data_IF_912726457343
#
_entry.id   IF_912726457343
#
_cell.length_a   1.000
_cell.length_b   1.000
_cell.length_c   1.000
_cell.angle_alpha   90.00
_cell.angle_beta   90.00
_cell.angle_gamma   90.00
#
_symmetry.space_group_name_H-M   'P 1'
#
loop_
_entity.id
_entity.type
_entity.pdbx_description
1 polymer ?
#
# COMPACT_ATOMS: atom_id res chain seq x y z
N UNK A 1 3.30 5.54 -49.49
CA UNK A 1 2.89 6.86 -48.44
C UNK A 1 1.96 6.74 -47.67
N UNK A 2 2.56 6.94 -45.96
CA UNK A 2 1.75 6.76 -45.04
C UNK A 2 1.30 8.14 -44.42
N UNK A 3 0.29 8.08 -43.59
CA UNK A 3 -0.26 9.51 -43.05
C UNK A 3 0.43 9.04 -41.24
N UNK A 4 0.95 9.92 -41.11
CA UNK A 4 1.58 9.61 -39.69
C UNK A 4 1.67 11.13 -38.71
N UNK A 5 1.02 12.20 -39.30
CA UNK A 5 0.85 13.43 -38.61
C UNK A 5 -0.64 13.42 -37.45
N UNK A 6 -1.44 12.34 -37.41
CA UNK A 6 -2.55 12.14 -37.41
C UNK A 6 -2.40 12.13 -35.52
N UNK A 7 -3.28 12.54 -34.59
CA UNK A 7 -3.30 12.43 -33.42
C UNK A 7 -3.93 10.99 -33.39
N UNK A 8 -2.81 9.92 -32.70
CA UNK A 8 -3.61 8.89 -32.25
C UNK A 8 -3.05 8.60 -30.65
N UNK A 9 -3.85 7.61 -29.86
CA UNK A 9 -4.46 6.61 -30.66
C UNK A 9 -5.78 7.82 -30.82
N UNK A 10 -6.69 7.17 -31.51
CA UNK A 10 -8.19 7.72 -31.92
C UNK A 10 -9.28 6.74 -31.13
N UNK A 11 -9.21 7.61 -30.11
CA UNK A 11 -11.25 7.08 -29.56
C UNK A 11 -12.17 6.20 -30.82
N UNK A 12 -12.82 5.19 -30.67
CA UNK A 12 -14.27 4.28 -31.08
C UNK A 12 -15.39 5.02 -30.68
N UNK A 13 -16.54 4.99 -31.29
CA UNK A 13 -17.67 4.66 -30.66
C UNK A 13 -18.15 4.24 -29.52
N UNK A 14 -17.08 3.57 -29.21
CA UNK A 14 -17.59 2.21 -28.19
C UNK A 14 -16.37 2.46 -27.07
N UNK A 15 -15.97 3.43 -27.31
CA UNK A 15 -14.75 3.91 -26.10
C UNK A 15 -13.15 3.36 -26.02
N UNK A 16 -13.30 2.44 -26.82
CA UNK A 16 -11.86 1.63 -27.27
C UNK A 16 -10.86 2.62 -27.69
N UNK A 17 -9.51 2.09 -27.53
CA UNK A 17 -8.73 3.49 -28.29
C UNK A 17 -7.84 2.49 -29.07
N UNK A 18 -7.83 2.89 -30.38
CA UNK A 18 -7.14 2.05 -31.47
C UNK A 18 -6.15 3.02 -32.30
N UNK A 19 -5.39 2.21 -32.94
CA UNK A 19 -3.68 3.25 -33.66
C UNK A 19 -4.60 2.79 -35.14
N UNK A 20 -4.78 3.96 -36.08
CA UNK A 20 -4.97 3.78 -37.35
C UNK A 20 -4.17 4.55 -38.17
N UNK A 21 -3.34 4.07 -39.13
CA UNK A 21 -2.70 4.69 -39.89
C UNK A 21 -3.07 4.57 -41.39
N UNK A 22 -3.91 5.58 -41.77
CA UNK A 22 -4.13 5.65 -43.21
C UNK A 22 -2.95 5.86 -44.52
N UNK A 23 -3.10 5.01 -45.48
CA UNK A 23 -1.89 4.63 -46.76
C UNK A 23 -2.47 4.62 -48.17
N UNK A 24 -1.13 4.88 -48.95
CA UNK A 24 -1.31 5.03 -50.14
C UNK A 24 -0.24 4.36 -50.49
N UNK A 25 -0.92 3.21 -51.58
CA UNK A 25 0.55 2.22 -52.82
C UNK A 25 0.60 2.70 -53.89
N UNK A 26 1.65 2.81 -54.29
CA UNK A 26 1.68 3.10 -55.67
C UNK A 26 1.92 1.60 -56.15
N UNK A 27 1.40 0.95 -57.29
CA UNK A 27 1.33 -0.19 -58.12
C UNK A 27 1.34 0.50 -59.61
N UNK A 28 2.70 0.38 -60.34
CA UNK A 28 2.70 1.50 -61.84
C UNK A 28 2.01 2.82 -61.57
N UNK A 29 0.85 2.86 -62.36
CA UNK A 29 0.16 4.02 -62.39
C UNK A 29 -0.59 3.89 -61.47
N UNK A 30 -1.50 3.35 -60.99
CA UNK A 30 -2.22 2.76 -60.23
C UNK A 30 -2.15 2.87 -58.25
N UNK A 31 -3.00 4.29 -57.86
CA UNK A 31 -2.86 4.18 -56.56
C UNK A 31 -4.01 4.02 -55.12
N UNK A 32 -3.47 2.80 -54.62
CA UNK A 32 -4.33 1.88 -53.80
C UNK A 32 -4.29 2.58 -52.29
N UNK A 33 -5.68 3.15 -52.03
CA UNK A 33 -5.83 3.41 -50.64
C UNK A 33 -6.07 2.44 -49.43
N UNK A 34 -5.70 2.08 -48.60
CA UNK A 34 -5.31 1.24 -47.74
C UNK A 34 -5.66 2.17 -46.04
N UNK A 35 -5.68 0.95 -45.05
CA UNK A 35 -5.65 1.25 -44.01
C UNK A 35 -4.83 0.22 -42.85
N UNK A 36 -3.73 0.78 -42.09
CA UNK A 36 -3.52 -0.38 -41.23
C UNK A 36 -4.07 0.25 -39.90
N UNK A 37 -4.59 -0.68 -39.33
CA UNK A 37 -5.07 -0.65 -37.59
C UNK A 37 -4.22 -1.37 -36.79
N UNK A 38 -3.89 -0.76 -35.84
CA UNK A 38 -2.63 -1.70 -35.14
C UNK A 38 -3.75 -1.94 -33.63
N UNK A 39 -4.16 -2.73 -33.20
CA UNK A 39 -4.70 -3.65 -32.44
C UNK A 39 -3.80 -4.91 -31.28
N UNK A 40 -4.26 -5.06 -30.32
CA UNK A 40 -3.84 -6.14 -29.69
C UNK A 40 -4.71 -7.30 -30.14
N UNK A 41 -4.32 -8.65 -30.06
CA UNK A 41 -5.04 -9.99 -30.07
C UNK A 41 -6.12 -9.94 -29.31
N UNK A 42 -6.05 -9.50 -28.66
CA UNK A 42 -7.20 -9.55 -27.43
C UNK A 42 -8.24 -8.54 -27.87
N UNK A 43 -7.92 -7.59 -27.78
CA UNK A 43 -8.87 -6.41 -28.91
C UNK A 43 -9.25 -6.88 -30.10
N UNK A 44 -8.92 -7.38 -30.60
CA UNK A 44 -9.26 -8.37 -31.57
C UNK A 44 -10.37 -8.81 -31.92
N UNK A 45 -10.03 -10.28 -30.66
CA UNK A 45 -10.90 -11.38 -30.45
C UNK A 45 -11.80 -10.73 -29.61
N UNK A 46 -11.67 -9.62 -29.07
CA UNK A 46 -13.10 -9.10 -28.38
C UNK A 46 -14.18 -8.70 -29.27
N UNK A 47 -13.41 -7.79 -30.13
CA UNK A 47 -14.59 -7.17 -31.31
C UNK A 47 -15.00 -8.26 -31.98
N UNK A 48 -14.30 -9.70 -32.72
CA UNK A 48 -15.14 -10.30 -33.17
C UNK A 48 -16.52 -10.30 -31.90
N UNK A 49 -16.08 -11.04 -30.67
CA UNK A 49 -17.00 -11.85 -30.09
C UNK A 49 -18.74 -10.90 -29.83
N UNK A 50 -17.93 -9.29 -29.86
CA UNK A 50 -18.99 -8.66 -29.62
C UNK A 50 -19.86 -8.04 -31.09
N UNK A 51 -19.31 -8.15 -32.29
CA UNK A 51 -19.82 -8.39 -33.35
C UNK A 51 -20.15 -9.51 -33.97
N UNK A 52 -20.15 -10.98 -32.99
CA UNK A 52 -20.92 -12.10 -33.34
C UNK A 52 -22.44 -12.25 -32.49
N UNK A 53 -21.72 -11.50 -31.44
CA UNK A 53 -23.11 -11.50 -30.32
C UNK A 53 -23.96 -10.64 -30.74
N UNK A 54 -23.61 -9.59 -30.92
CA UNK A 54 -24.12 -7.99 -30.87
C UNK A 54 -25.29 -8.00 -32.60
N UNK A 55 -24.66 -8.41 -33.06
CA UNK A 55 -24.90 -8.13 -34.93
C UNK A 55 -25.10 -9.44 -35.60
N UNK A 56 -25.01 -10.91 -35.36
CA UNK A 56 -26.13 -11.76 -36.11
C UNK A 56 -27.07 -12.27 -35.30
N UNK A 57 -27.40 -11.86 -34.13
CA UNK A 57 -28.43 -12.57 -33.36
C UNK A 57 -29.62 -11.59 -33.11
N UNK A 58 -30.25 -11.61 -34.09
CA UNK A 58 -31.56 -10.70 -34.53
C UNK A 58 -32.71 -11.24 -33.52
N UNK A 59 -32.79 -12.31 -33.14
CA UNK A 59 -33.66 -13.08 -31.94
C UNK A 59 -33.41 -12.91 -30.73
N UNK A 60 -33.69 -12.59 -30.27
CA UNK A 60 -34.65 -12.93 -28.52
C UNK A 60 -33.43 -13.06 -27.71
N UNK A 61 -32.74 -12.08 -27.37
CA UNK A 61 -31.82 -11.99 -26.39
C UNK A 61 -32.58 -11.17 -24.83
N UNK A 62 -33.62 -12.29 -24.63
CA UNK A 62 -33.98 -11.75 -23.55
C UNK A 62 -33.07 -11.92 -22.39
N UNK A 63 -33.43 -10.55 -21.96
CA UNK A 63 -32.20 -9.64 -21.07
C UNK A 63 -31.22 -9.19 -21.12
N UNK A 64 -31.43 -7.65 -22.37
CA UNK A 64 -30.10 -6.75 -22.66
C UNK A 64 -29.04 -6.49 -21.43
N UNK A 65 -29.88 -6.24 -20.38
CA UNK A 65 -28.82 -5.86 -19.08
C UNK A 65 -27.50 -6.99 -18.68
N UNK A 66 -28.89 -8.25 -18.43
CA UNK A 66 -27.68 -9.66 -18.05
C UNK A 66 -26.43 -9.57 -18.94
N UNK A 67 -26.95 -9.72 -20.51
CA UNK A 67 -25.80 -9.93 -21.62
C UNK A 67 -24.92 -9.08 -21.27
N UNK A 68 -25.05 -7.64 -21.24
CA UNK A 68 -23.86 -6.15 -21.19
C UNK A 68 -22.98 -6.80 -19.79
N UNK A 69 -23.64 -6.79 -18.93
CA UNK A 69 -23.01 -6.86 -17.88
C UNK A 69 -22.08 -8.26 -17.71
N UNK A 70 -22.34 -9.33 -17.93
CA UNK A 70 -21.61 -10.44 -18.91
C UNK A 70 -20.78 -9.96 -19.64
N UNK A 71 -20.79 -9.73 -21.08
CA UNK A 71 -20.06 -8.90 -21.82
C UNK A 71 -18.87 -7.81 -21.35
N UNK A 72 -19.85 -6.98 -20.33
CA UNK A 72 -18.83 -6.28 -19.86
C UNK A 72 -17.42 -7.23 -18.72
N UNK A 73 -17.58 -7.71 -18.21
CA UNK A 73 -17.20 -8.63 -17.15
C UNK A 73 -15.87 -9.04 -18.10
N UNK A 74 -16.55 -9.85 -18.82
CA UNK A 74 -15.62 -10.39 -19.96
C UNK A 74 -14.23 -9.86 -20.73
N UNK A 75 -14.70 -8.36 -20.86
CA UNK A 75 -14.09 -7.58 -22.01
C UNK A 75 -12.94 -6.52 -20.73
N UNK A 76 -13.73 -6.99 -19.37
CA UNK A 76 -12.60 -6.52 -18.12
C UNK A 76 -11.39 -7.45 -17.90
N UNK A 77 -12.28 -8.62 -17.76
CA UNK A 77 -11.26 -9.48 -17.70
C UNK A 77 -10.15 -10.17 -19.10
N UNK A 78 -10.47 -9.82 -19.99
CA UNK A 78 -9.90 -9.26 -21.51
C UNK A 78 -8.78 -8.54 -21.23
N UNK A 79 -9.10 -7.30 -21.01
CA UNK A 79 -8.41 -6.20 -20.98
C UNK A 79 -6.79 -6.31 -19.97
N UNK A 80 -7.31 -7.11 -18.27
CA UNK A 80 -6.41 -7.12 -17.67
C UNK A 80 -5.69 -8.19 -18.14
N UNK A 81 -5.93 -9.28 -18.78
CA UNK A 81 -5.18 -10.48 -19.49
C UNK A 81 -4.01 -9.81 -20.55
N UNK A 82 -4.60 -8.82 -21.50
CA UNK A 82 -3.49 -7.88 -22.23
C UNK A 82 -2.88 -6.89 -21.68
N UNK A 83 -3.27 -6.74 -19.85
CA UNK A 83 -2.13 -5.37 -19.73
C UNK A 83 -1.33 -6.77 -18.56
N UNK A 84 -1.93 -8.00 -18.57
CA UNK A 84 -0.66 -8.89 -17.94
C UNK A 84 0.70 -9.37 -19.21
N UNK A 85 0.11 -9.72 -20.04
CA UNK A 85 0.48 -10.16 -21.07
C UNK A 85 1.68 -9.14 -21.05
N UNK A 86 1.07 -7.42 -21.20
CA UNK A 86 2.15 -6.40 -21.59
C UNK A 86 3.03 -6.38 -20.35
N UNK A 87 3.17 -6.92 -19.07
CA UNK A 87 3.52 -7.00 -18.26
C UNK A 87 4.75 -7.56 -18.38
N UNK A 88 4.27 -8.99 -18.51
CA UNK A 88 5.60 -10.17 -19.39
C UNK A 88 6.35 -9.84 -20.42
N UNK A 89 6.00 -9.16 -21.81
CA UNK A 89 6.78 -8.74 -22.83
C UNK A 89 7.47 -7.47 -21.79
N UNK A 90 6.91 -6.58 -21.50
CA UNK A 90 7.85 -6.01 -20.97
C UNK A 90 8.95 -6.12 -19.93
N UNK A 91 8.81 -7.28 -19.06
CA UNK A 91 9.95 -7.87 -18.34
C UNK A 91 10.79 -8.41 -19.25
N UNK A 92 9.91 -8.93 -20.39
CA UNK A 92 11.17 -9.89 -21.52
C UNK A 92 11.82 -8.96 -21.92
N UNK A 93 11.73 -7.70 -22.63
CA UNK A 93 12.11 -6.44 -23.08
C UNK A 93 13.21 -5.77 -22.88
N UNK A 94 12.91 -5.59 -21.51
CA UNK A 94 13.96 -4.82 -20.63
C UNK A 94 14.88 -5.42 -20.12
N UNK A 95 14.61 -6.47 -20.38
CA UNK A 95 15.70 -7.82 -19.51
C UNK A 95 16.95 -7.72 -19.59
N UNK A 96 17.17 -7.00 -21.08
CA UNK A 96 18.80 -6.72 -20.93
C UNK A 96 19.69 -5.17 -20.70
N UNK A 97 19.35 -4.64 -19.40
CA UNK A 97 19.79 -3.76 -18.78
C UNK A 97 19.71 -3.26 -17.65
N UNK A 98 18.83 -4.21 -16.33
CA UNK A 98 18.62 -3.70 -15.02
C UNK A 98 18.92 -4.69 -13.74
N UNK A 99 19.54 -3.95 -12.85
CA UNK A 99 19.98 -4.98 -11.95
C UNK A 99 18.56 -5.70 -10.95
N UNK A 100 18.69 -6.97 -10.50
CA UNK A 100 17.78 -7.65 -10.17
C UNK A 100 16.74 -6.99 -8.99
N UNK A 101 16.95 -6.37 -8.26
CA UNK A 101 16.35 -5.18 -7.26
C UNK A 101 15.19 -4.30 -7.89
N UNK A 102 15.95 -3.54 -8.97
CA UNK A 102 15.19 -2.47 -9.49
C UNK A 102 14.20 -3.40 -10.37
N UNK A 103 14.04 -4.86 -11.13
CA UNK A 103 12.87 -5.44 -11.31
C UNK A 103 11.62 -5.59 -10.30
N UNK A 104 11.86 -5.75 -9.22
CA UNK A 104 10.83 -6.11 -8.30
C UNK A 104 10.50 -5.10 -7.69
N UNK A 105 11.01 -3.69 -7.77
CA UNK A 105 10.32 -2.36 -7.14
C UNK A 105 9.45 -2.10 -8.69
N UNK A 106 9.90 -2.19 -9.69
CA UNK A 106 9.15 -1.70 -10.80
C UNK A 106 7.58 -2.75 -10.75
N UNK A 107 7.62 -4.14 -10.66
CA UNK A 107 6.73 -5.22 -10.52
C UNK A 107 5.64 -3.98 -9.17
N UNK A 108 6.01 -4.52 -8.03
CA UNK A 108 5.62 -3.67 -6.63
C UNK A 108 4.87 -2.33 -7.55
N UNK A 109 5.60 -1.46 -8.08
CA UNK A 109 4.93 0.27 -8.74
C UNK A 109 3.87 -0.10 -9.66
N UNK A 110 3.77 -1.31 -10.59
CA UNK A 110 2.90 -1.32 -11.50
C UNK A 110 1.61 -2.39 -10.78
N UNK A 111 1.70 -2.72 -9.93
CA UNK A 111 0.61 -4.12 -9.35
C UNK A 111 -0.10 -2.53 -8.31
N UNK A 112 0.71 -1.72 -7.59
CA UNK A 112 0.15 -0.65 -7.03
C UNK A 112 -0.70 0.60 -7.50
N UNK A 113 -0.58 0.30 -9.15
CA UNK A 113 -0.96 1.06 -10.08
C UNK A 113 -2.19 0.34 -10.43
N UNK A 114 -2.53 -0.82 -10.72
CA UNK A 114 -3.56 -1.39 -11.01
C UNK A 114 -4.62 -1.80 -9.95
N UNK A 115 -3.95 -2.09 -8.72
CA UNK A 115 -4.84 -2.21 -7.63
C UNK A 115 -5.84 -0.45 -7.42
N UNK A 116 -4.83 0.39 -7.74
CA UNK A 116 -5.32 1.88 -7.54
C UNK A 116 -6.25 2.20 -8.69
N UNK A 117 -6.28 1.78 -9.84
CA UNK A 117 -6.98 1.80 -11.05
C UNK A 117 -8.36 1.33 -10.85
N UNK A 118 -8.04 0.02 -10.46
CA UNK A 118 -9.35 -1.11 -9.65
C UNK A 118 -10.52 -0.22 -9.18
N UNK A 119 -9.55 -0.17 -8.16
CA UNK A 119 -10.75 0.56 -6.67
C UNK A 119 -11.03 1.87 -6.51
N UNK A 120 -10.15 2.92 -7.81
CA UNK A 120 -10.58 3.98 -8.16
C UNK A 120 -12.01 3.96 -8.69
N UNK A 121 -11.97 3.49 -9.96
CA UNK A 121 -13.05 3.04 -11.04
C UNK A 121 -14.46 2.74 -10.12
N UNK A 122 -13.93 1.93 -9.29
CA UNK A 122 -15.09 1.21 -8.19
C UNK A 122 -15.41 2.24 -7.54
N UNK A 123 -14.71 2.73 -6.55
CA UNK A 123 -15.34 3.91 -5.89
C UNK A 123 -15.85 5.53 -6.34
N UNK A 124 -15.75 5.97 -7.23
CA UNK A 124 -16.06 6.43 -8.55
C UNK A 124 -17.46 6.07 -8.93
N UNK A 125 -17.33 4.83 -9.08
CA UNK A 125 -18.89 4.39 -9.25
C UNK A 125 -20.28 4.18 -8.17
N UNK A 126 -19.26 3.84 -6.98
CA UNK A 126 -19.99 3.71 -5.79
C UNK A 126 -20.50 4.98 -5.16
N UNK A 127 -19.47 5.88 -4.85
CA UNK A 127 -19.32 6.91 -3.68
C UNK A 127 -18.93 8.12 -4.66
N UNK A 128 -19.08 8.17 -5.84
CA UNK A 128 -19.32 9.14 -6.11
C UNK A 128 -17.57 10.43 -6.79
N UNK A 129 -16.73 10.37 -5.80
CA UNK A 129 -15.72 10.76 -5.53
C UNK A 129 -14.86 10.13 -5.83
N UNK A 130 -13.68 10.47 -5.62
CA UNK A 130 -11.78 10.15 -5.83
C UNK A 130 -11.16 10.27 -4.59
N UNK A 131 -10.84 9.69 -3.39
CA UNK A 131 -9.70 10.11 -2.46
C UNK A 131 -8.07 8.97 -2.93
N UNK A 132 -7.36 10.31 -2.39
CA UNK A 132 -6.14 9.56 -2.85
C UNK A 132 -5.58 8.56 -2.14
N UNK A 133 -5.38 7.12 -2.41
CA UNK A 133 -4.35 6.59 -1.89
C UNK A 133 -3.81 5.53 -2.09
N UNK A 134 -2.75 6.14 -3.23
CA UNK A 134 -1.68 5.63 -4.13
C UNK A 134 -0.66 5.09 -2.86
N UNK A 135 -0.50 5.95 -1.72
CA UNK A 135 0.52 4.97 -0.27
C UNK A 135 -0.45 3.84 0.18
N UNK A 136 -1.11 3.51 -0.11
CA UNK A 136 -2.06 2.57 0.73
C UNK A 136 -1.88 1.04 -0.37
N UNK A 137 -1.73 1.77 -1.38
CA UNK A 137 -1.46 0.43 -2.54
C UNK A 137 -0.22 -0.32 -2.48
N UNK A 138 0.65 0.91 -2.56
CA UNK A 138 1.94 0.71 -2.21
C UNK A 138 2.22 -0.15 -0.90
N UNK A 139 2.02 0.05 -0.01
CA UNK A 139 1.77 -0.40 1.68
C UNK A 139 0.99 -1.96 1.36
N UNK A 140 0.07 -2.12 0.92
CA UNK A 140 -0.68 -3.40 0.86
C UNK A 140 0.29 -3.90 -0.57
N UNK A 141 0.62 -4.10 -1.31
CA UNK A 141 1.59 -4.41 -2.52
C UNK A 141 2.61 -4.90 -1.22
N UNK A 142 3.44 -4.42 -0.49
CA UNK A 142 5.02 -4.57 0.35
C UNK A 142 4.21 -5.97 1.23
N UNK A 143 3.22 -5.45 1.74
CA UNK A 143 2.49 -6.54 2.19
C UNK A 143 2.52 -7.85 1.90
N UNK A 144 1.91 -7.77 0.61
CA UNK A 144 1.50 -8.94 -0.41
C UNK A 144 2.72 -9.56 -0.46
N UNK A 145 3.64 -9.12 -0.64
CA UNK A 145 5.15 -10.08 -0.96
C UNK A 145 6.17 -9.86 -0.09
N UNK A 146 5.53 -9.84 1.50
CA UNK A 146 6.52 -10.10 2.72
C UNK A 146 6.87 -11.60 2.51
N UNK A 147 6.07 -12.52 1.80
CA UNK A 147 6.97 -13.63 2.23
C UNK A 147 7.88 -14.16 1.08
N UNK A 148 8.36 -12.99 0.16
CA UNK A 148 9.12 -12.99 -0.84
C UNK A 148 10.56 -12.34 -0.14
N UNK A 149 10.49 -11.71 0.75
CA UNK A 149 12.24 -11.09 1.41
C UNK A 149 13.15 -12.22 1.90
N UNK A 150 13.39 -12.47 0.66
CA UNK A 150 15.27 -13.32 0.79
C UNK A 150 15.06 -14.93 -0.19
N UNK A 151 13.65 -14.93 -0.58
CA UNK A 151 13.44 -16.23 -1.54
C UNK A 151 13.84 -16.05 -3.23
N UNK A 152 13.92 -17.16 -3.46
CA UNK A 152 14.05 -17.53 -5.48
C UNK A 152 12.79 -16.51 -6.33
N UNK A 153 13.36 -16.17 -7.55
CA UNK A 153 12.62 -15.88 -8.11
C UNK A 153 11.28 -16.21 -8.90
N UNK A 154 11.28 -17.67 -8.34
CA UNK A 154 10.35 -18.46 -8.48
C UNK A 154 8.99 -17.83 -7.76
N UNK A 155 9.20 -17.39 -6.35
CA UNK A 155 8.52 -17.49 -5.03
C UNK A 155 7.76 -15.87 -5.24
N UNK A 156 8.66 -15.14 -6.02
CA UNK A 156 8.14 -13.66 -6.40
C UNK A 156 7.12 -14.19 -7.49
N UNK A 157 7.31 -14.70 -8.71
CA UNK A 157 6.49 -14.93 -9.88
C UNK A 157 4.92 -15.70 -9.62
N UNK A 158 5.14 -16.35 -8.79
CA UNK A 158 4.28 -17.29 -8.02
C UNK A 158 3.01 -16.09 -7.15
N UNK A 159 3.58 -15.01 -6.55
CA UNK A 159 2.45 -14.47 -5.64
C UNK A 159 2.08 -13.40 -6.54
N UNK A 160 3.03 -13.09 -7.61
CA UNK A 160 2.62 -11.89 -8.29
C UNK A 160 1.62 -12.34 -9.54
N UNK A 161 1.38 -13.72 -9.53
CA UNK A 161 0.14 -14.54 -10.55
C UNK A 161 -1.05 -14.14 -9.82
N UNK A 162 -0.71 -14.74 -8.57
CA UNK A 162 -1.75 -15.27 -7.49
C UNK A 162 -2.56 -13.91 -7.50
N UNK A 163 -1.57 -12.78 -6.57
CA UNK A 163 -2.66 -11.45 -6.71
C UNK A 163 -2.82 -11.14 -8.22
N UNK A 164 -2.51 -10.99 -9.76
CA UNK A 164 -3.19 -11.05 -10.50
C UNK A 164 -4.92 -11.79 -10.64
N UNK A 165 -4.45 -13.11 -9.90
CA UNK A 165 -5.94 -13.61 -10.26
C UNK A 165 -6.82 -12.92 -9.80
N UNK A 166 -6.33 -12.92 -8.27
CA UNK A 166 -7.16 -12.32 -7.42
C UNK A 166 -8.00 -11.42 -7.62
N UNK A 167 -7.03 -10.06 -8.61
CA UNK A 167 -7.52 -8.81 -9.13
C UNK A 167 -8.41 -8.81 -10.46
N UNK A 168 -8.70 -10.23 -10.64
CA UNK A 168 -9.49 -10.68 -12.03
C UNK A 168 -11.02 -11.34 -11.24
N UNK A 169 -10.50 -11.88 -9.97
CA UNK A 169 -11.70 -12.27 -9.27
C UNK A 169 -12.19 -11.02 -8.89
N UNK A 170 -12.31 -10.15 -8.41
CA UNK A 170 -12.54 -8.60 -7.29
C UNK A 170 -13.02 -8.10 -8.39
N UNK A 171 -12.90 -7.77 -9.84
CA UNK A 171 -13.30 -7.63 -10.82
C UNK A 171 -14.92 -7.88 -11.28
N UNK A 172 -15.07 -9.28 -11.38
CA UNK A 172 -16.18 -9.91 -11.02
C UNK A 172 -17.66 -9.42 -10.11
N UNK A 173 -16.58 -8.93 -9.15
CA UNK A 173 -17.54 -8.57 -8.14
C UNK A 173 -17.90 -7.05 -7.88
N UNK A 174 -18.77 -7.49 -7.00
CA UNK A 174 -19.92 -6.15 -6.65
C UNK A 174 -18.71 -4.98 -5.21
N UNK A 175 -18.10 -4.73 -5.24
CA UNK A 175 -17.42 -3.56 -4.29
C UNK A 175 -18.48 -2.54 -3.83
N UNK A 176 -18.80 -3.00 -2.44
CA UNK A 176 -19.31 -2.10 -1.75
C UNK A 176 -18.77 -1.23 -1.05
N UNK A 177 -18.58 -0.34 -1.05
CA UNK A 177 -17.43 1.11 -0.39
C UNK A 177 -18.56 1.53 1.03
N UNK A 178 -19.85 1.55 0.91
CA UNK A 178 -21.20 2.07 1.46
C UNK A 178 -21.02 1.42 2.60
N UNK A 179 -20.66 -0.19 2.67
CA UNK A 179 -21.10 -1.39 3.35
C UNK A 179 -19.63 -1.13 4.87
N UNK A 180 -20.29 -1.65 5.95
CA UNK A 180 -19.57 -1.77 7.71
C UNK A 180 -18.80 -3.10 7.01
N UNK A 181 -17.46 -2.86 7.51
CA UNK A 181 -16.49 -4.01 7.72
C UNK A 181 -16.73 -4.66 8.98
N UNK A 182 -17.05 -6.16 8.73
CA UNK A 182 -17.31 -6.38 10.09
C UNK A 182 -16.41 -8.04 9.90
N UNK A 183 -15.37 -8.59 10.93
CA UNK A 183 -14.83 -9.51 11.26
C UNK A 183 -15.52 -10.93 11.51
N UNK A 184 -15.20 -11.74 10.39
CA UNK A 184 -15.61 -13.61 10.47
C UNK A 184 -15.41 -14.20 11.85
N UNK A 185 -14.53 -13.73 12.28
CA UNK A 185 -14.37 -14.37 13.77
C UNK A 185 -13.90 -12.96 14.54
N UNK A 186 -13.73 -13.01 16.04
CA UNK A 186 -13.07 -12.72 16.81
C UNK A 186 -11.51 -12.74 16.41
N UNK A 187 -11.06 -11.65 17.03
CA UNK A 187 -9.67 -11.19 16.85
C UNK A 187 -8.99 -11.95 17.49
N UNK A 188 -7.92 -12.38 17.45
CA UNK A 188 -6.38 -12.82 18.59
C UNK A 188 -5.14 -12.38 18.09
N UNK A 189 -4.77 -11.83 19.46
CA UNK A 189 -3.27 -11.30 19.48
C UNK A 189 -2.48 -11.83 20.68
N UNK A 190 -1.28 -12.03 20.13
CA UNK A 190 -0.64 -12.62 20.75
C UNK A 190 0.55 -11.66 21.79
N UNK A 191 0.30 -10.18 21.78
CA UNK A 191 1.56 -9.36 22.14
C UNK A 191 0.61 -7.71 22.09
N UNK A 192 0.93 -7.05 23.77
CA UNK A 192 0.31 -5.74 23.66
C UNK A 192 0.61 -4.95 22.44
N UNK A 193 1.36 -4.54 21.86
CA UNK A 193 1.60 -3.60 20.95
C UNK A 193 -0.17 -4.12 20.10
N UNK A 194 -0.01 -5.89 19.40
CA UNK A 194 -0.51 -5.80 18.52
C UNK A 194 -1.97 -5.64 19.02
N UNK A 195 -2.13 -6.02 20.60
CA UNK A 195 -4.02 -6.07 20.95
C UNK A 195 -4.34 -4.52 20.84
N UNK A 196 -3.39 -3.36 21.30
CA UNK A 196 -3.47 -2.03 21.10
C UNK A 196 -3.72 -1.08 19.72
N UNK A 197 -3.04 -1.93 19.11
CA UNK A 197 -3.07 -1.42 17.70
C UNK A 197 -4.58 -1.67 16.91
N UNK A 198 -4.37 -3.05 16.83
CA UNK A 198 -5.47 -3.92 16.82
C UNK A 198 -6.96 -3.22 17.28
N UNK A 199 -6.88 -3.42 18.64
CA UNK A 199 -8.18 -2.85 18.99
C UNK A 199 -8.72 -1.29 18.28
N UNK A 200 -7.72 -0.84 18.50
CA UNK A 200 -8.54 0.95 18.01
C UNK A 200 -8.33 1.19 17.14
N UNK A 201 -8.00 0.31 15.98
CA UNK A 201 -8.16 0.12 14.73
C UNK A 201 -9.12 -0.54 14.29
N UNK A 202 -10.06 -1.60 14.74
CA UNK A 202 -11.58 -2.12 15.07
C UNK A 202 -12.23 -1.12 15.22
N UNK A 203 -11.71 -0.36 16.25
CA UNK A 203 -13.37 0.90 16.54
C UNK A 203 -13.51 2.05 16.20
N UNK A 204 -12.35 2.25 15.11
CA UNK A 204 -12.01 3.34 13.95
C UNK A 204 -12.33 2.83 12.49
N UNK A 205 -12.41 1.91 12.11
CA UNK A 205 -12.09 1.48 10.88
C UNK A 205 -13.61 1.44 9.77
N UNK A 206 -14.52 1.66 10.59
CA UNK A 206 -16.15 1.90 9.98
C UNK A 206 -16.16 3.33 10.60
N UNK A 207 -15.65 4.65 11.23
CA UNK A 207 -15.44 5.74 11.54
C UNK A 207 -15.22 6.55 10.49
N UNK A 208 -13.86 5.86 9.97
CA UNK A 208 -12.91 6.74 9.70
C UNK A 208 -12.71 6.52 7.94
N UNK A 209 -12.89 6.94 7.29
CA UNK A 209 -13.02 6.86 5.44
C UNK A 209 -11.65 6.08 5.48
N UNK A 210 -10.41 6.52 5.70
CA UNK A 210 -8.73 6.15 5.05
C UNK A 210 -8.74 4.65 5.75
N UNK A 211 -8.91 4.59 7.05
CA UNK A 211 -8.99 3.26 7.46
C UNK A 211 -9.88 2.07 6.56
N UNK A 212 -10.76 2.28 7.12
CA UNK A 212 -11.86 1.27 5.73
C UNK A 212 -11.98 1.25 4.62
N UNK A 213 -11.54 2.45 3.59
CA UNK A 213 -10.68 2.28 2.32
C UNK A 213 -9.28 1.42 2.36
N UNK A 214 -8.50 1.50 3.42
CA UNK A 214 -7.20 0.46 3.71
C UNK A 214 -7.39 -0.99 3.86
N UNK A 215 -7.86 -1.14 4.76
CA UNK A 215 -8.57 -2.18 4.79
C UNK A 215 -9.70 -3.19 4.26
N UNK A 216 -10.13 -2.56 3.83
CA UNK A 216 -11.27 -3.11 2.66
C UNK A 216 -10.68 -3.69 1.62
N UNK A 217 -9.47 -2.69 0.84
CA UNK A 217 -8.67 -3.28 -0.18
C UNK A 217 -7.89 -4.56 0.37
N UNK A 218 -7.26 -4.64 1.48
CA UNK A 218 -6.44 -5.67 2.04
C UNK A 218 -7.22 -6.91 1.67
N UNK A 219 -8.36 -6.73 2.60
CA UNK A 219 -9.18 -7.77 2.68
C UNK A 219 -10.06 -8.12 1.48
N UNK A 220 -9.85 -7.65 0.42
CA UNK A 220 -10.55 -8.18 -0.86
C UNK A 220 -8.95 -8.47 -1.90
N UNK A 221 -7.92 -8.28 -1.40
CA UNK A 221 -6.13 -8.36 -2.14
C UNK A 221 -5.93 -9.91 -1.65
N UNK A 222 -6.46 -10.49 0.06
CA UNK A 222 -5.74 -11.86 0.82
C UNK A 222 -7.52 -12.48 0.66
N UNK A 223 -6.91 -13.64 0.31
CA UNK A 223 -8.34 -14.81 0.18
C UNK A 223 -8.43 -15.53 1.14
N UNK A 224 -7.53 -15.47 2.54
CA UNK A 224 -8.04 -15.66 3.73
C UNK A 224 -9.43 -15.11 4.33
N UNK A 225 -9.64 -15.43 6.19
CA UNK A 225 -10.68 -14.81 6.67
C UNK A 225 -9.90 -13.23 6.93
N UNK A 226 -10.97 -12.13 6.55
CA UNK A 226 -10.47 -10.66 6.64
C UNK A 226 -9.73 -10.98 8.47
N UNK A 227 -10.77 -11.69 9.53
CA UNK A 227 -9.59 -11.59 10.61
C UNK A 227 -8.20 -11.93 10.89
N UNK A 228 -8.14 -12.96 9.95
CA UNK A 228 -6.55 -13.51 9.94
C UNK A 228 -5.67 -12.43 9.16
N UNK A 229 -6.53 -11.93 8.03
CA UNK A 229 -5.29 -10.91 7.48
C UNK A 229 -4.93 -9.60 8.24
N UNK A 230 -6.15 -9.26 8.76
CA UNK A 230 -5.79 -8.20 9.59
C UNK A 230 -4.94 -8.42 10.76
N UNK A 231 -5.18 -9.92 11.23
CA UNK A 231 -3.87 -9.91 12.03
C UNK A 231 -3.06 -10.58 11.72
N UNK A 232 -2.27 -10.84 10.56
CA UNK A 232 -1.33 -10.83 10.37
C UNK A 232 -0.76 -9.49 9.74
N UNK A 233 -1.76 -8.82 9.06
CA UNK A 233 -1.20 -7.46 8.98
C UNK A 233 -0.59 -6.43 10.05
N UNK A 234 -1.31 -6.66 10.93
CA UNK A 234 -1.03 -6.27 12.79
C UNK A 234 0.79 -7.09 12.58
N UNK A 235 0.87 -7.72 12.68
CA UNK A 235 2.22 -8.41 13.03
C UNK A 235 2.89 -8.35 12.20
N UNK A 236 2.91 -7.83 11.07
CA UNK A 236 3.79 -7.52 9.60
C UNK A 236 3.80 -5.90 10.23
N UNK A 237 3.02 -4.95 10.39
CA UNK A 237 3.21 -3.71 10.49
C UNK A 237 4.66 -4.00 11.84
N UNK A 238 4.30 -4.51 12.98
CA UNK A 238 4.75 -4.32 14.25
C UNK A 238 6.33 -5.36 13.55
N UNK A 239 6.41 -6.02 13.25
CA UNK A 239 7.86 -6.33 12.47
C UNK A 239 8.45 -5.63 11.59
N UNK A 240 7.71 -4.60 10.81
CA UNK A 240 8.64 -3.76 10.44
C UNK A 240 8.77 -2.24 11.58
N UNK A 241 8.64 -2.13 12.23
CA UNK A 241 8.78 -1.52 12.92
C UNK A 241 9.97 -1.60 13.89
N UNK A 242 9.84 -2.85 13.90
CA UNK A 242 11.22 -3.42 14.75
C UNK A 242 12.14 -3.88 14.03
N UNK A 243 12.50 -4.15 12.43
CA UNK A 243 13.75 -4.24 11.58
C UNK A 243 14.65 -3.29 12.18
N UNK A 244 15.58 -4.01 12.07
CA UNK A 244 16.72 -2.82 12.40
C UNK A 244 16.83 -2.35 13.65
N UNK A 245 16.15 -2.23 14.70
CA UNK A 245 16.28 -1.42 15.66
C UNK A 245 17.58 -2.48 16.50
N UNK A 246 18.36 -1.43 17.01
CA UNK A 246 19.70 -1.57 17.67
C UNK A 246 19.38 -2.53 19.37
N UNK A 247 19.12 -3.25 19.31
CA UNK A 247 18.54 -4.02 20.82
C UNK A 247 19.58 -4.82 21.05
N UNK A 248 20.64 -5.30 19.87
CA UNK A 248 22.08 -6.12 20.33
C UNK A 248 22.72 -5.41 21.46
N UNK A 249 22.92 -3.62 21.21
CA UNK A 249 23.69 -3.29 22.07
C UNK A 249 23.14 -3.11 23.24
N UNK A 250 21.89 -2.68 23.56
CA UNK A 250 21.39 -2.50 24.81
C UNK A 250 21.66 -4.36 25.56
N UNK A 251 21.29 -5.83 24.98
CA UNK A 251 21.73 -6.81 25.49
C UNK A 251 22.60 -7.06 25.79
N UNK A 252 23.92 -6.54 24.83
CA UNK A 252 25.30 -6.85 25.22
C UNK A 252 25.92 -5.99 26.71
N UNK A 253 24.81 -4.58 27.12
CA UNK A 253 25.19 -4.15 28.05
C UNK A 253 24.46 -4.24 29.68
N UNK A 254 23.54 -4.76 29.47
CA UNK A 254 22.42 -5.04 29.83
C UNK A 254 21.96 -6.59 30.57
N UNK A 255 22.27 -7.59 29.62
CA UNK A 255 21.73 -8.87 29.19
C UNK A 255 20.44 -8.69 28.71
N UNK A 256 20.01 -10.13 27.58
CA UNK A 256 18.89 -10.04 27.02
C UNK A 256 17.37 -9.76 27.68
N UNK A 257 17.25 -9.62 29.01
CA UNK A 257 15.81 -9.90 30.21
C UNK A 257 15.76 -8.32 29.76
N UNK A 258 16.58 -7.39 30.56
CA UNK A 258 16.63 -6.31 30.78
C UNK A 258 16.53 -5.02 29.45
N UNK A 259 17.02 -5.48 27.72
CA UNK A 259 16.74 -5.02 26.97
C UNK A 259 15.54 -5.40 26.31
N UNK A 260 15.06 -6.57 26.64
CA UNK A 260 13.59 -6.98 25.97
C UNK A 260 13.29 -6.24 27.19
N UNK A 261 12.47 -5.74 28.55
CA UNK A 261 12.00 -5.14 29.27
C UNK A 261 11.37 -3.77 28.36
N UNK A 262 13.05 -3.26 28.07
CA UNK A 262 12.73 -1.78 27.49
C UNK A 262 12.24 -1.73 26.40
N UNK A 263 12.41 -2.41 25.61
CA UNK A 263 11.79 -2.80 24.42
C UNK A 263 10.23 -2.57 24.20
N UNK A 264 9.81 -3.46 25.00
CA UNK A 264 8.85 -4.16 25.17
C UNK A 264 7.74 -2.33 26.04
N UNK A 265 8.39 -1.97 26.83
CA UNK A 265 8.00 -0.81 27.55
C UNK A 265 7.98 1.22 26.20
N UNK A 266 8.78 0.68 25.29
CA UNK A 266 8.89 1.51 24.24
C UNK A 266 7.99 0.82 23.63
N UNK A 267 7.97 -0.27 22.81
CA UNK A 267 6.55 -0.38 21.81
C UNK A 267 5.49 -0.30 22.79
N UNK A 268 5.17 -0.54 23.56
CA UNK A 268 3.74 -0.12 24.38
C UNK A 268 3.84 1.47 24.82
N UNK A 269 4.31 2.54 24.57
CA UNK A 269 4.52 3.86 24.50
C UNK A 269 4.08 4.13 23.13
N UNK A 270 4.64 3.40 21.52
CA UNK A 270 4.48 3.65 20.94
C UNK A 270 2.95 3.33 20.40
N UNK A 271 2.29 2.18 20.99
CA UNK A 271 0.75 1.86 20.49
C UNK A 271 0.50 2.67 20.72
N UNK A 272 0.64 3.44 22.11
CA UNK A 272 -0.51 4.14 22.67
C UNK A 272 -0.01 5.16 22.02
N UNK A 273 1.22 6.04 21.66
CA UNK A 273 0.78 7.29 20.80
C UNK A 273 0.68 7.36 19.16
N UNK A 274 0.39 5.93 18.70
CA UNK A 274 0.21 5.35 17.84
C UNK A 274 -1.64 5.76 17.58
N UNK A 275 -2.35 5.48 18.59
CA UNK A 275 -3.91 5.42 18.66
C UNK A 275 -4.04 6.77 18.84
N UNK A 276 -3.49 7.66 19.89
CA UNK A 276 -3.65 8.85 19.82
C UNK A 276 -3.58 10.07 18.08
N UNK A 277 -2.50 9.78 17.39
CA UNK A 277 -2.10 9.89 16.15
C UNK A 277 -3.36 9.40 15.26
N UNK A 278 -3.61 8.38 15.09
CA UNK A 278 -5.05 7.96 14.45
C UNK A 278 -4.95 8.23 12.97
N UNK A 279 -4.16 7.97 11.97
CA UNK A 279 -4.14 8.29 10.76
C UNK A 279 -3.37 6.83 9.96
N UNK A 280 -4.08 6.78 9.13
CA UNK A 280 -3.48 5.58 8.39
C UNK A 280 -2.11 5.83 8.12
N UNK A 281 -1.90 7.08 7.78
CA UNK A 281 -0.43 7.31 7.07
C UNK A 281 1.29 6.92 7.88
N UNK A 282 0.88 6.23 9.36
CA UNK A 282 1.61 5.72 10.18
C UNK A 282 2.07 4.07 9.61
N UNK A 283 1.29 3.57 8.66
CA UNK A 283 1.32 2.28 7.60
C UNK A 283 2.13 2.46 6.41
N UNK A 284 2.57 3.91 6.65
CA UNK A 284 3.16 4.09 5.13
C UNK A 284 5.04 4.60 4.95
N UNK A 285 5.23 3.63 4.24
CA UNK A 285 6.48 3.10 4.31
C UNK A 285 7.72 4.41 4.67
N UNK A 286 7.60 5.67 3.90
CA UNK A 286 8.30 6.77 4.61
C UNK A 286 8.07 7.16 5.92
N UNK A 287 6.84 6.97 6.41
CA UNK A 287 6.72 7.39 7.73
C UNK A 287 7.14 6.02 8.98
N UNK A 288 7.19 4.68 8.29
CA UNK A 288 7.71 3.33 9.28
C UNK A 288 9.35 3.78 8.86
N UNK A 289 9.57 4.35 7.76
CA UNK A 289 11.14 4.58 8.30
C UNK A 289 11.94 5.64 8.73
N UNK A 290 10.70 6.68 8.97
CA UNK A 290 11.03 7.87 10.05
C UNK A 290 10.90 7.56 11.67
N UNK A 291 9.72 6.60 11.48
CA UNK A 291 9.33 5.84 13.11
C UNK A 291 10.24 5.24 13.51
N UNK A 292 11.05 4.38 12.34
CA UNK A 292 12.30 3.34 13.05
C UNK A 292 13.53 4.45 13.31
N UNK A 293 13.63 5.30 12.77
CA UNK A 293 14.84 6.53 13.30
C UNK A 293 14.37 6.87 14.59
N UNK A 294 12.89 7.23 14.83
CA UNK A 294 13.04 7.83 16.08
C UNK A 294 13.09 6.97 17.61
N UNK A 295 12.47 5.38 16.61
CA UNK A 295 12.96 4.32 17.56
C UNK A 295 14.13 3.83 18.46
N UNK A 296 15.13 3.77 17.29
CA UNK A 296 16.51 3.50 17.04
C UNK A 296 17.41 4.63 17.98
N UNK A 297 16.59 6.10 17.73
CA UNK A 297 17.41 7.07 18.49
C UNK A 297 16.72 7.08 20.00
N UNK A 298 15.70 6.68 20.36
CA UNK A 298 15.00 6.37 22.01
C UNK A 298 16.14 5.64 22.93
N UNK A 299 16.08 4.41 22.00
CA UNK A 299 17.15 3.14 21.78
C UNK A 299 18.75 3.33 22.34
N UNK A 300 19.21 4.47 21.21
CA UNK A 300 20.30 5.10 21.49
C UNK A 300 20.46 5.68 23.05
N UNK A 301 19.82 6.86 22.84
CA UNK A 301 19.79 7.59 24.31
C UNK A 301 19.47 6.74 25.53
N UNK A 302 18.85 5.71 25.60
CA UNK A 302 18.85 4.60 26.83
C UNK A 302 19.97 4.21 26.83
N UNK A 303 20.65 3.26 25.71
CA UNK A 303 22.06 3.15 25.89
C UNK A 303 22.88 3.96 26.67
N UNK A 304 23.22 4.92 26.04
CA UNK A 304 24.07 6.51 26.41
C UNK A 304 24.21 6.69 28.08
N UNK A 305 22.96 6.50 28.42
CA UNK A 305 22.44 6.79 29.91
C UNK A 305 21.97 6.52 30.97
N UNK A 306 21.41 5.33 30.80
CA UNK A 306 21.17 4.45 31.92
C UNK A 306 22.43 3.76 31.69
N UNK A 307 22.55 3.05 33.07
CA UNK A 307 23.73 2.36 33.37
C UNK A 307 23.22 1.11 34.45
N UNK A 308 21.77 1.22 34.96
CA UNK A 308 21.33 0.21 35.86
C UNK A 308 20.06 -0.08 35.68
N UNK A 309 19.66 -1.61 36.36
CA UNK A 309 18.21 -1.72 35.93
C UNK A 309 17.22 -0.31 37.49
N UNK A 310 18.12 0.30 38.03
CA UNK A 310 17.73 1.30 38.83
C UNK A 310 17.69 2.85 38.06
N UNK A 311 18.61 2.92 37.32
CA UNK A 311 18.21 3.99 36.38
C UNK A 311 17.18 4.15 35.25
N UNK A 312 17.08 2.88 35.05
CA UNK A 312 15.89 2.74 33.79
C UNK A 312 14.71 2.68 34.68
N UNK A 313 14.22 2.44 35.53
CA UNK A 313 13.63 3.03 36.44
C UNK A 313 12.98 4.00 36.55
N UNK A 314 14.10 4.73 36.74
CA UNK A 314 14.13 6.78 37.61
C UNK A 314 14.09 7.45 36.13
N UNK A 315 14.20 6.81 34.89
CA UNK A 315 14.32 7.89 34.26
C UNK A 315 13.80 7.42 32.83
N UNK A 316 13.18 6.11 33.17
CA UNK A 316 11.99 5.49 31.62
C UNK A 316 11.00 6.33 31.28
N UNK A 317 10.52 7.40 32.13
CA UNK A 317 9.66 8.17 31.63
C UNK A 317 9.91 9.29 30.60
N UNK A 318 11.36 9.98 30.95
CA UNK A 318 12.08 10.62 29.79
C UNK A 318 12.07 10.22 28.39
N UNK A 319 12.39 9.23 28.17
CA UNK A 319 12.65 8.18 26.67
C UNK A 319 11.47 7.70 26.52
N UNK A 320 10.59 7.34 27.39
CA UNK A 320 9.05 7.49 26.63
C UNK A 320 8.29 8.46 25.87
N UNK A 321 8.57 10.01 26.64
CA UNK A 321 8.22 11.24 26.54
C UNK A 321 8.47 11.96 25.25
N UNK A 322 10.18 11.32 25.04
CA UNK A 322 10.89 11.14 24.06
C UNK A 322 10.64 10.51 22.22
N UNK A 323 9.94 9.55 22.79
CA UNK A 323 9.61 8.79 21.73
C UNK A 323 8.14 9.53 21.39
N UNK A 324 7.76 9.85 22.16
CA UNK A 324 5.83 10.10 22.16
C UNK A 324 5.95 11.52 21.42
N UNK A 325 7.00 12.60 21.87
CA UNK A 325 6.75 14.27 21.65
C UNK A 325 7.55 13.87 19.96
N UNK A 326 8.54 12.79 19.66
CA UNK A 326 8.96 12.99 18.36
C UNK A 326 8.31 12.05 17.40
N UNK A 327 7.36 11.25 17.60
CA UNK A 327 6.26 10.86 16.92
C UNK A 327 5.22 12.02 16.61
N UNK A 328 4.85 12.59 17.13
CA UNK A 328 3.89 13.48 16.92
C UNK A 328 4.38 14.47 16.40
N UNK A 329 5.30 14.90 16.81
CA UNK A 329 6.45 16.15 15.80
C UNK A 329 6.44 15.87 14.65
N UNK A 330 6.66 14.68 13.91
CA UNK A 330 6.73 13.93 12.99
C UNK A 330 5.22 14.28 11.54
N UNK A 331 4.41 14.24 12.58
CA UNK A 331 3.52 15.01 11.98
C UNK A 331 2.87 15.57 12.15
N UNK A 332 3.34 16.89 12.81
CA UNK A 332 3.12 18.28 12.78
C UNK A 332 1.88 18.61 13.85
N UNK A 333 1.28 17.38 14.64
CA UNK A 333 0.61 17.07 15.86
C UNK A 333 0.78 18.40 17.00
N UNK A 334 -0.45 19.10 17.44
CA UNK A 334 -0.21 19.84 18.28
C UNK A 334 0.31 18.86 19.79
N UNK A 335 1.30 19.38 20.42
CA UNK A 335 1.95 18.79 21.99
C UNK A 335 1.67 20.12 22.10
N UNK A 336 1.44 19.98 23.69
CA UNK A 336 1.57 21.13 24.98
C UNK A 336 2.64 21.08 24.94
N UNK A 337 3.11 22.88 25.04
CA UNK A 337 4.63 22.87 25.16
C UNK A 337 4.80 22.95 26.65
N UNK A 338 3.74 22.94 27.74
CA UNK A 338 4.62 22.89 29.25
C UNK A 338 4.98 21.80 29.02
N UNK A 339 4.42 20.58 28.54
CA UNK A 339 4.63 19.55 28.31
C UNK A 339 6.40 18.63 27.79
N UNK A 340 6.52 19.76 26.73
CA UNK A 340 8.01 20.15 26.47
C UNK A 340 8.90 20.83 27.25
N UNK A 341 8.46 21.92 27.51
CA UNK A 341 9.30 22.58 28.60
C UNK A 341 9.90 21.24 29.68
N UNK A 342 8.46 21.16 30.49
CA UNK A 342 9.34 20.21 31.31
C UNK A 342 10.18 19.06 31.27
N UNK A 343 10.04 18.48 30.26
CA UNK A 343 10.77 17.19 29.91
C UNK A 343 11.98 18.27 29.57
N UNK A 344 12.21 19.11 28.55
CA UNK A 344 13.69 19.60 28.63
C UNK A 344 14.34 19.94 30.11
N UNK A 345 13.53 20.54 31.00
CA UNK A 345 14.31 20.64 31.75
C UNK A 345 14.64 19.23 32.91
N UNK A 346 13.99 18.23 32.46
CA UNK A 346 14.26 16.75 33.41
C UNK A 346 15.54 16.38 32.48
N UNK A 347 15.83 16.61 31.09
CA UNK A 347 17.13 16.31 30.54
C UNK A 347 18.44 16.93 31.04
N UNK A 348 17.96 18.67 31.12
CA UNK A 348 19.16 19.24 31.82
C UNK A 348 19.43 19.24 33.24
N UNK A 349 18.61 18.96 34.04
CA UNK A 349 18.35 18.74 35.82
C UNK A 349 19.16 17.55 35.84
N UNK A 350 19.04 16.43 34.65
CA UNK A 350 19.53 15.09 35.02
C UNK A 350 21.17 14.92 33.73
N UNK A 351 21.45 15.92 33.08
CA UNK A 351 22.67 16.29 32.41
C UNK A 351 22.55 14.84 31.39
N UNK A 352 20.97 14.51 31.01
CA UNK A 352 21.38 13.52 29.69
C UNK A 352 22.01 13.92 28.69
N UNK A 353 23.12 13.01 28.04
CA UNK A 353 23.12 13.47 26.22
C UNK A 353 22.28 12.55 25.57
N UNK A 354 20.90 13.59 25.91
CA UNK A 354 20.07 13.60 24.54
C UNK A 354 20.12 14.52 23.69
N UNK A 355 20.23 14.45 22.64
CA UNK A 355 19.94 15.79 21.88
C UNK A 355 18.80 16.27 21.07
N UNK A 356 18.13 17.43 21.49
CA UNK A 356 16.76 17.52 20.95
C UNK A 356 16.68 17.75 20.11
N UNK A 357 15.84 17.48 19.20
CA UNK A 357 15.73 17.31 17.22
C UNK A 357 15.29 18.96 17.07
N UNK A 358 15.59 19.11 16.57
CA UNK A 358 15.19 20.69 15.90
C UNK A 358 13.16 20.70 15.81
N UNK A 359 12.80 19.73 15.42
CA UNK A 359 11.27 19.78 15.09
C UNK A 359 10.52 20.26 16.21
N UNK A 360 11.53 19.32 17.68
CA UNK A 360 10.67 19.89 18.77
C UNK A 360 10.44 21.30 19.52
N UNK A 361 11.57 21.73 18.90
CA UNK A 361 11.73 24.12 19.21
C UNK A 361 10.53 24.65 19.30
N UNK A 362 10.06 24.09 17.74
CA UNK A 362 8.92 25.06 17.19
C UNK A 362 7.94 25.51 17.61
N UNK A 363 7.71 24.55 18.75
CA UNK A 363 6.41 24.12 19.96
C UNK A 363 6.73 25.22 20.75
N UNK A 364 7.94 25.41 21.63
CA UNK A 364 8.50 26.42 22.30
C UNK A 364 8.38 28.13 22.18
N UNK A 365 8.31 27.71 20.99
CA UNK A 365 8.67 29.35 20.40
C UNK A 365 6.97 30.03 19.84
N UNK A 366 6.03 29.34 20.49
CA UNK A 366 4.70 29.54 20.20
C UNK A 366 4.50 30.19 21.15
N UNK A 367 5.25 30.79 22.34
CA UNK A 367 4.83 31.84 23.84
C UNK A 367 5.39 32.29 23.57
#
# INVERSE_FOLDING_TARGET
>A
MLELSSKQPKDQKNGIKIYRIDGKYLYGEQVINFEVQIKSLVNIFWSEIEHKVIYKNYNYIISDRFYKDIMRSIKNSLTTIDQQLLLISNQFERSKNTAQDGRKLQVETLLSKVIYDLFAERMKKDIGFLVDFRKSCDTLVKYVFRETAGCEIANYNYILIETLNRLTEIDEETISFNSQLTFERELNFDDDFCIIVGTHITNVINKEFQWNLFFKILFYLEPENNAGDFEKFIDFYKHRICSDININRLALKYGETLAKEIMEELLLQFAKTFVQINLVDLFYDNMIESLKRIMNYAVLATYKNVHSKADWKKFKHIYINLLEFRMLSMLNLQIDPHSIMKFLEEIRVHELDIEVHKSLVKYISTI
#
